data_IF_813402410634
#
_entry.id   IF_813402410634
#
_cell.length_a   1.000
_cell.length_b   1.000
_cell.length_c   1.000
_cell.angle_alpha   90.00
_cell.angle_beta   90.00
_cell.angle_gamma   90.00
#
_symmetry.space_group_name_H-M   'P 1'
#
loop_
_entity.id
_entity.type
_entity.pdbx_description
1 polymer ?
#
# COMPACT_ATOMS: atom_id res chain seq x y z
N UNK A 1 -18.08 12.64 8.58
CA UNK A 1 -16.95 12.23 8.33
C UNK A 1 -16.01 13.44 7.77
N UNK A 2 -15.25 14.19 9.21
CA UNK A 2 -14.75 15.27 8.75
C UNK A 2 -13.87 15.95 7.48
N UNK A 3 -13.85 17.10 6.62
CA UNK A 3 -12.86 17.19 5.34
C UNK A 3 -11.82 16.74 5.64
N UNK A 4 -10.58 16.06 5.23
CA UNK A 4 -9.44 16.17 5.48
C UNK A 4 -8.61 17.58 4.52
N UNK A 5 -7.92 18.07 5.94
CA UNK A 5 -7.24 19.20 5.40
C UNK A 5 -5.89 18.86 4.53
N UNK A 6 -6.13 20.00 3.46
CA UNK A 6 -4.78 20.46 2.48
C UNK A 6 -3.75 20.41 3.20
N UNK A 7 -2.54 19.93 2.29
CA UNK A 7 -0.70 19.97 3.27
C UNK A 7 -0.78 21.27 3.12
N UNK A 8 -0.99 22.49 2.53
CA UNK A 8 -0.90 23.87 2.31
C UNK A 8 -1.50 24.14 4.04
N UNK A 9 -2.10 23.36 4.69
CA UNK A 9 -2.86 23.73 6.31
C UNK A 9 -1.79 23.11 7.24
N UNK A 10 -0.55 22.72 6.77
CA UNK A 10 0.32 21.76 7.65
C UNK A 10 0.94 22.82 8.78
N UNK A 11 0.62 22.48 9.72
CA UNK A 11 1.28 23.55 10.74
C UNK A 11 2.85 23.50 11.19
N UNK A 12 3.34 22.12 10.62
CA UNK A 12 5.06 22.02 10.58
C UNK A 12 5.17 21.80 12.42
N UNK A 13 4.35 20.65 12.62
CA UNK A 13 4.95 20.47 14.47
C UNK A 13 5.84 19.27 14.17
N UNK A 14 6.04 18.72 13.25
CA UNK A 14 7.12 17.92 13.28
C UNK A 14 6.29 16.38 13.82
N UNK A 15 5.12 16.02 14.17
CA UNK A 15 4.64 14.99 15.20
C UNK A 15 4.65 13.89 14.27
N UNK A 16 4.33 13.55 12.98
CA UNK A 16 4.35 13.15 11.61
C UNK A 16 5.67 12.54 11.60
N UNK A 17 6.65 13.17 11.85
CA UNK A 17 8.20 12.33 12.02
C UNK A 17 8.09 11.34 13.03
N UNK A 18 8.18 12.22 14.30
CA UNK A 18 8.65 11.76 15.39
C UNK A 18 7.93 10.51 15.54
N UNK A 19 6.24 10.14 14.73
CA UNK A 19 5.76 8.84 15.23
C UNK A 19 6.19 7.75 13.92
N UNK A 20 6.75 8.17 12.98
CA UNK A 20 7.33 7.46 11.58
C UNK A 20 8.24 6.31 11.77
N UNK A 21 8.34 5.34 12.02
CA UNK A 21 9.22 4.43 11.99
C UNK A 21 10.47 4.29 10.94
N UNK A 22 9.82 4.87 9.65
CA UNK A 22 11.04 5.13 8.47
C UNK A 22 12.03 6.54 8.99
N UNK A 23 11.37 7.73 9.52
CA UNK A 23 12.12 8.55 10.35
C UNK A 23 13.62 8.47 11.35
N UNK A 24 12.45 7.46 12.30
CA UNK A 24 13.48 6.88 13.62
C UNK A 24 14.43 5.94 13.26
N UNK A 25 14.19 5.20 12.34
CA UNK A 25 15.71 4.82 11.91
C UNK A 25 16.68 5.39 10.78
N UNK A 26 16.51 6.70 10.68
CA UNK A 26 17.29 7.36 9.95
C UNK A 26 17.05 7.44 8.27
N UNK A 27 16.17 6.98 7.75
CA UNK A 27 15.23 7.17 6.33
C UNK A 27 14.56 8.55 6.63
N UNK A 28 14.10 9.01 5.45
CA UNK A 28 13.90 10.15 5.23
C UNK A 28 12.57 9.61 3.97
N UNK A 29 11.23 9.75 4.53
CA UNK A 29 10.25 9.71 3.44
C UNK A 29 8.93 10.51 3.37
N UNK A 30 8.80 11.40 4.99
CA UNK A 30 7.97 11.81 5.29
C UNK A 30 8.22 13.50 5.23
N UNK A 31 9.49 13.87 5.73
CA UNK A 31 9.79 15.18 5.61
C UNK A 31 10.21 15.96 4.25
N UNK A 32 11.15 15.07 3.41
CA UNK A 32 11.66 15.11 2.03
C UNK A 32 9.91 15.47 1.25
N UNK A 33 9.24 14.75 1.53
CA UNK A 33 7.87 14.43 0.86
C UNK A 33 7.26 15.89 1.13
N UNK A 34 6.99 16.09 1.90
CA UNK A 34 6.56 17.71 2.69
C UNK A 34 7.04 18.62 2.21
N UNK A 35 8.56 18.41 2.11
CA UNK A 35 8.53 20.16 1.68
C UNK A 35 9.19 19.93 0.37
N UNK A 36 9.43 18.91 -0.58
CA UNK A 36 9.34 18.61 -2.10
C UNK A 36 9.26 17.05 -1.89
N UNK A 37 8.33 16.94 -2.87
CA UNK A 37 7.67 15.92 -3.10
C UNK A 37 8.31 15.29 -4.54
N UNK A 38 9.37 15.83 -5.34
CA UNK A 38 10.07 15.86 -6.03
C UNK A 38 11.27 15.39 -5.79
N UNK A 39 11.72 15.43 -5.02
CA UNK A 39 13.23 15.22 -4.68
C UNK A 39 13.27 13.80 -4.76
N UNK A 40 15.18 13.63 -5.44
CA UNK A 40 15.41 12.63 -5.50
C UNK A 40 16.22 11.28 -4.66
N UNK A 41 16.26 11.88 -3.17
CA UNK A 41 17.21 11.33 -2.45
C UNK A 41 16.01 10.93 -1.18
N UNK A 42 14.98 10.97 -1.62
CA UNK A 42 13.66 9.72 -1.07
C UNK A 42 12.80 9.33 -1.92
N UNK A 43 11.95 8.29 -1.27
CA UNK A 43 11.30 7.75 -2.05
C UNK A 43 9.77 7.21 -1.61
N UNK A 44 8.87 7.31 -2.23
CA UNK A 44 6.91 7.76 -1.22
C UNK A 44 7.00 5.59 -1.16
N UNK A 45 8.14 4.83 -1.72
CA UNK A 45 8.06 3.35 -1.70
C UNK A 45 8.40 2.84 -0.02
N UNK A 46 9.19 4.07 0.62
CA UNK A 46 9.47 3.79 1.90
C UNK A 46 8.43 3.98 2.76
N UNK A 47 7.14 4.72 2.94
CA UNK A 47 6.44 4.33 3.66
C UNK A 47 5.79 2.92 3.87
N UNK A 48 5.66 2.70 5.44
CA UNK A 48 5.27 1.48 5.26
C UNK A 48 3.84 1.45 5.83
N UNK A 49 2.99 2.58 5.24
CA UNK A 49 1.59 2.61 5.07
C UNK A 49 0.82 1.88 6.70
N UNK A 50 1.71 2.42 7.59
CA UNK A 50 1.26 2.49 8.91
C UNK A 50 -0.22 2.89 9.74
N UNK A 51 -0.30 4.21 9.02
CA UNK A 51 -1.04 5.52 8.71
C UNK A 51 -1.31 6.37 10.41
N UNK A 52 0.44 6.16 11.27
CA UNK A 52 0.37 6.82 12.21
C UNK A 52 0.50 8.25 12.52
N UNK A 53 0.77 8.81 11.03
CA UNK A 53 1.17 10.19 10.62
C UNK A 53 -0.18 10.82 10.41
N UNK A 54 -0.90 10.31 9.87
CA UNK A 54 -2.49 10.79 9.41
C UNK A 54 -2.95 10.58 10.77
N UNK A 55 -2.68 9.26 11.66
CA UNK A 55 -4.18 9.54 13.30
C UNK A 55 -3.22 10.71 13.94
N UNK A 56 -1.90 10.99 14.13
CA UNK A 56 -0.71 11.84 14.87
C UNK A 56 -0.85 13.25 14.40
N UNK A 57 -1.86 13.45 13.59
CA UNK A 57 -1.63 15.26 12.84
C UNK A 57 -2.86 15.98 13.37
N UNK A 58 -2.34 16.64 14.32
CA UNK A 58 -3.17 18.10 14.79
C UNK A 58 -4.55 19.09 14.20
N UNK A 59 -3.52 18.92 12.88
CA UNK A 59 -4.19 19.38 11.45
C UNK A 59 -5.00 18.78 10.88
N UNK A 60 -5.14 17.17 10.74
CA UNK A 60 -6.15 16.66 10.17
C UNK A 60 -5.79 16.61 8.87
N UNK A 61 -4.46 16.77 8.52
CA UNK A 61 -4.04 16.41 7.24
C UNK A 61 -3.96 14.90 7.12
N UNK A 62 -4.30 14.62 5.71
CA UNK A 62 -4.13 12.99 5.28
C UNK A 62 -2.81 12.94 4.45
N UNK A 63 -2.16 12.55 5.62
CA UNK A 63 -0.24 12.37 4.73
C UNK A 63 -0.54 10.90 4.10
N UNK A 64 -1.27 9.83 4.93
CA UNK A 64 -0.95 8.69 4.22
C UNK A 64 -1.69 8.81 2.49
N UNK A 65 -3.01 9.19 2.64
CA UNK A 65 -3.76 9.75 0.74
C UNK A 65 -2.72 10.14 0.22
N UNK A 66 -1.91 11.08 0.61
CA UNK A 66 -1.06 12.19 -0.40
C UNK A 66 0.08 11.19 -0.64
N UNK A 67 1.07 10.24 0.34
CA UNK A 67 2.25 9.19 -0.52
C UNK A 67 1.33 8.28 -1.39
N UNK A 68 0.14 7.61 -0.91
CA UNK A 68 -0.36 6.81 -1.93
C UNK A 68 -1.02 7.69 -3.18
N UNK A 69 -1.37 8.62 -3.24
CA UNK A 69 -1.38 9.57 -4.18
C UNK A 69 -0.20 9.55 -5.38
N UNK A 70 0.87 10.06 -4.35
CA UNK A 70 2.51 9.66 -5.04
C UNK A 70 2.83 8.40 -5.78
N UNK A 71 2.70 7.02 -4.88
CA UNK A 71 2.89 5.62 -5.67
C UNK A 71 2.15 5.51 -6.67
N UNK A 72 0.99 6.08 -7.06
CA UNK A 72 0.23 5.77 -8.33
C UNK A 72 0.91 6.49 -9.48
N UNK A 73 1.76 7.74 -9.13
CA UNK A 73 2.16 8.57 -9.90
C UNK A 73 3.46 8.10 -10.07
N UNK A 74 3.90 7.27 -9.25
CA UNK A 74 5.22 6.85 -9.53
C UNK A 74 4.95 5.72 -10.10
N UNK A 75 4.33 4.85 -10.21
CA UNK A 75 3.93 3.42 -10.66
C UNK A 75 5.18 2.35 -11.19
N UNK A 76 5.50 3.17 -12.33
CA UNK A 76 6.45 2.59 -13.12
C UNK A 76 8.10 2.54 -12.24
N UNK A 77 8.52 3.14 -11.15
CA UNK A 77 9.18 3.10 -10.26
C UNK A 77 8.81 2.41 -9.02
N UNK A 78 7.69 1.57 -9.16
CA UNK A 78 7.50 0.43 -7.89
C UNK A 78 8.63 -0.26 -7.50
N UNK A 79 9.47 -0.79 -6.66
CA UNK A 79 10.10 -1.95 -6.17
C UNK A 79 9.73 -3.11 -7.04
N UNK A 80 10.39 -4.14 -7.14
CA UNK A 80 9.90 -5.11 -7.66
C UNK A 80 9.36 -5.94 -7.28
N UNK A 81 9.29 -6.06 -6.09
CA UNK A 81 8.45 -7.26 -5.09
C UNK A 81 6.86 -6.69 -5.38
N UNK A 82 6.72 -5.52 -5.30
CA UNK A 82 4.88 -4.71 -5.76
C UNK A 82 5.15 -5.06 -7.10
N UNK A 83 5.71 -5.35 -8.14
CA UNK A 83 5.58 -5.57 -9.61
C UNK A 83 5.24 -6.75 -9.97
N UNK A 84 6.05 -7.38 -9.08
CA UNK A 84 5.51 -9.47 -9.01
C UNK A 84 4.68 -9.43 -8.77
N UNK A 85 4.13 -9.31 -7.17
CA UNK A 85 3.06 -9.28 -6.66
C UNK A 85 1.77 -9.05 -7.16
N UNK A 86 1.90 -8.28 -7.87
CA UNK A 86 1.22 -7.61 -8.97
C UNK A 86 0.50 -8.41 -10.01
N UNK A 87 1.22 -8.71 -10.28
CA UNK A 87 1.65 -9.29 -11.82
C UNK A 87 0.79 -11.11 -11.59
N UNK A 88 1.38 -11.77 -10.09
CA UNK A 88 1.18 -12.63 -9.86
C UNK A 88 -0.92 -12.70 -9.31
N UNK A 89 -1.42 -11.38 -8.88
CA UNK A 89 -2.39 -11.51 -8.63
C UNK A 89 -3.39 -11.52 -10.20
N UNK A 90 -2.90 -10.46 -10.91
CA UNK A 90 -3.42 -10.69 -12.32
C UNK A 90 -3.34 -12.09 -13.33
N UNK A 91 -2.41 -12.52 -12.82
CA UNK A 91 -2.08 -14.38 -13.99
C UNK A 91 -3.11 -15.24 -12.56
N UNK A 92 -2.89 -15.17 -11.15
CA UNK A 92 -3.11 -16.25 -10.20
C UNK A 92 -4.00 -16.09 -9.53
N UNK A 93 -4.64 -14.71 -9.33
CA UNK A 93 -5.51 -14.34 -8.10
C UNK A 93 -4.84 -14.10 -6.97
N UNK A 94 -4.02 -14.32 -6.94
CA UNK A 94 -2.86 -14.41 -5.50
C UNK A 94 -1.08 -13.36 -5.36
N UNK A 95 -1.25 -13.17 -4.63
CA UNK A 95 -0.52 -12.24 -4.57
C UNK A 95 1.10 -13.33 -4.47
N UNK A 96 1.06 -13.90 -3.50
CA UNK A 96 2.23 -14.93 -3.45
C UNK A 96 1.26 -16.47 -4.33
N UNK A 97 1.63 -16.95 -5.04
CA UNK A 97 1.07 -18.33 -5.75
C UNK A 97 1.21 -19.43 -4.81
N UNK A 98 0.67 -20.20 -4.70
CA UNK A 98 0.45 -21.35 -4.25
C UNK A 98 -0.44 -22.57 -4.89
N UNK A 99 -0.24 -23.74 -5.03
CA UNK A 99 -0.53 -24.79 -5.83
C UNK A 99 -1.46 -25.28 -4.82
N UNK A 100 -2.75 -25.93 -5.59
CA UNK A 100 -4.02 -26.48 -4.87
C UNK A 100 -3.23 -27.37 -3.73
N UNK A 101 -2.56 -28.32 -4.77
CA UNK A 101 -1.58 -29.32 -3.79
C UNK A 101 -0.93 -28.87 -2.42
N UNK A 102 -0.16 -28.30 -2.58
CA UNK A 102 0.98 -27.49 -1.67
C UNK A 102 -0.11 -26.70 -0.52
N UNK A 103 -1.20 -26.16 -0.73
CA UNK A 103 -2.45 -25.56 0.11
C UNK A 103 -2.80 -26.75 0.55
N UNK A 104 -3.34 -27.65 0.58
CA UNK A 104 -4.32 -29.12 0.60
C UNK A 104 -2.65 -29.85 1.95
N UNK A 105 -1.57 -29.69 1.43
CA UNK A 105 -0.52 -30.66 2.61
C UNK A 105 -0.22 -29.57 3.68
N UNK A 106 -0.24 -28.16 3.60
CA UNK A 106 0.27 -27.30 4.27
C UNK A 106 -1.22 -27.32 5.63
N UNK A 107 -2.07 -27.50 4.60
CA UNK A 107 -3.70 -27.43 5.80
C UNK A 107 -3.52 -28.94 6.52
N UNK A 108 -3.40 -29.64 5.50
CA UNK A 108 -3.50 -31.45 6.63
C UNK A 108 -2.45 -31.58 7.70
N UNK A 109 -0.84 -30.97 7.58
CA UNK A 109 -0.08 -30.51 8.31
C UNK A 109 -0.40 -29.77 9.62
N UNK A 110 -1.56 -28.79 9.75
CA UNK A 110 -1.93 -28.24 10.36
C UNK A 110 -3.74 -28.68 11.21
N UNK A 111 -3.77 -29.80 10.39
CA UNK A 111 -5.20 -30.37 11.00
C UNK A 111 -6.48 -29.73 10.80
N UNK A 112 -6.36 -29.61 9.58
CA UNK A 112 -7.36 -27.96 8.77
C UNK A 112 -7.66 -28.73 7.79
N UNK A 113 -9.30 -28.93 7.54
CA UNK A 113 -10.28 -29.35 6.60
C UNK A 113 -9.02 -28.85 4.57
N UNK A 114 -9.35 -29.25 3.85
CA UNK A 114 -8.82 -28.61 2.50
C UNK A 114 -9.77 -27.76 1.66
N UNK A 115 -9.39 -26.92 1.13
CA UNK A 115 -10.51 -25.74 0.47
C UNK A 115 -9.83 -25.68 -1.18
N UNK A 116 -10.97 -24.51 -1.79
CA UNK A 116 -10.39 -24.61 -3.38
C UNK A 116 -10.04 -23.24 -3.45
N UNK A 117 -8.69 -23.38 -4.38
CA UNK A 117 -8.20 -21.92 -4.84
C UNK A 117 -9.24 -21.22 -5.30
N UNK A 118 -9.47 -20.02 -5.31
CA UNK A 118 -10.24 -19.30 -6.07
C UNK A 118 -9.60 -19.24 -7.68
N UNK A 119 -10.49 -19.28 -8.91
CA UNK A 119 -10.13 -19.27 -9.73
C UNK A 119 -8.83 -18.49 -10.31
N UNK A 120 -8.26 -18.63 -11.48
CA UNK A 120 -6.62 -17.74 -11.40
C UNK A 120 -6.86 -16.43 -11.83
N UNK A 121 -8.12 -16.40 -12.73
CA UNK A 121 -8.00 -15.50 -13.95
C UNK A 121 -9.26 -14.84 -12.67
N UNK A 122 -9.63 -14.85 -11.61
CA UNK A 122 -10.67 -14.00 -10.37
C UNK A 122 -10.51 -12.52 -10.42
N UNK A 123 -9.15 -12.26 -10.28
CA UNK A 123 -8.57 -10.80 -10.40
C UNK A 123 -9.18 -9.68 -11.57
N UNK A 124 -9.40 -10.72 -12.76
CA UNK A 124 -8.97 -10.26 -14.05
C UNK A 124 -10.29 -10.06 -14.41
N UNK A 125 -11.84 -10.75 -13.44
CA UNK A 125 -13.03 -10.46 -13.72
C UNK A 125 -13.89 -10.12 -13.41
N UNK A 126 -13.33 -9.85 -11.72
CA UNK A 126 -13.89 -8.44 -10.86
C UNK A 126 -13.10 -7.10 -11.16
N UNK A 127 -12.08 -7.01 -12.04
CA UNK A 127 -11.96 -5.47 -12.70
C UNK A 127 -12.56 -5.26 -13.81
N UNK A 128 -13.19 -6.58 -14.84
CA UNK A 128 -13.86 -5.84 -15.69
C UNK A 128 -15.62 -5.46 -15.77
N UNK A 129 -15.68 -4.38 -15.91
CA UNK A 129 -16.36 -3.34 -16.05
C UNK A 129 -17.47 -4.51 -16.13
N UNK A 130 -18.82 -4.66 -15.48
CA UNK A 130 -20.24 -5.42 -15.43
C UNK A 130 -20.60 -4.22 -16.69
N UNK A 131 -21.57 -4.42 -17.80
CA UNK A 131 -22.14 -3.75 -18.43
C UNK A 131 -23.41 -3.00 -17.81
N UNK A 132 -24.05 -3.67 -16.50
CA UNK A 132 -24.52 -3.59 -15.57
C UNK A 132 -24.75 -2.14 -14.62
N UNK A 133 -23.89 -1.67 -14.76
CA UNK A 133 -23.26 -0.84 -13.44
C UNK A 133 -23.12 0.74 -14.33
N UNK A 134 -24.02 1.19 -15.20
CA UNK A 134 -23.88 2.71 -15.54
C UNK A 134 -24.65 3.65 -14.51
#
# INVERSE_FOLDING_TARGET
MTALAHPQECLQCGLCVTVCPVEMVGGHAIVTFMADPTATDFSVWLCTSCWRCQESCPGGIDIYGLMMAWRRQESDAAPEGYRVAFEHILAHGQAMAVSQEELDQMRAAWGLEPVRLPPPDVARRLLTPSPAVR
#
